data_IF_720533662627
#
_entry.id   IF_720533662627
#
_cell.length_a   1.000
_cell.length_b   1.000
_cell.length_c   1.000
_cell.angle_alpha   90.00
_cell.angle_beta   90.00
_cell.angle_gamma   90.00
#
_symmetry.space_group_name_H-M   'P 1'
#
loop_
_entity.id
_entity.type
_entity.pdbx_description
1 polymer ?
#
# COMPACT_ATOMS: atom_id res chain seq x y z
N UNK A 1 28.58 -84.89 22.34
CA UNK A 1 29.16 -83.54 23.29
C UNK A 1 28.19 -82.09 23.14
N UNK A 2 28.58 -81.84 24.19
CA UNK A 2 27.67 -80.29 24.39
C UNK A 2 27.56 -79.34 23.39
N UNK A 3 26.47 -78.80 23.09
CA UNK A 3 25.43 -78.50 24.56
C UNK A 3 24.07 -77.22 23.95
N UNK A 4 23.16 -77.40 24.91
CA UNK A 4 22.07 -76.05 24.77
C UNK A 4 21.46 -75.85 23.25
N UNK A 5 19.75 -75.58 23.44
CA UNK A 5 18.65 -74.79 22.41
C UNK A 5 18.68 -73.86 23.87
N UNK A 6 17.48 -72.63 24.28
CA UNK A 6 16.44 -72.49 23.20
C UNK A 6 16.77 -70.76 22.78
N UNK A 7 15.46 -70.30 22.10
CA UNK A 7 14.38 -70.07 22.05
C UNK A 7 14.06 -69.32 20.31
N UNK A 8 13.20 -68.56 20.22
CA UNK A 8 11.67 -68.24 20.81
C UNK A 8 11.62 -67.51 21.72
N UNK A 9 10.06 -66.55 21.47
CA UNK A 9 9.01 -66.55 20.53
C UNK A 9 8.54 -64.99 20.77
N UNK A 10 7.87 -64.51 19.44
CA UNK A 10 6.53 -63.94 19.49
C UNK A 10 6.36 -62.25 19.85
N UNK A 11 5.61 -61.60 19.41
CA UNK A 11 4.28 -60.46 19.75
C UNK A 11 4.71 -59.36 20.41
N UNK A 12 3.55 -58.40 20.56
CA UNK A 12 2.49 -57.64 19.78
C UNK A 12 2.39 -56.39 19.95
N UNK A 13 1.24 -55.87 19.36
CA UNK A 13 0.61 -54.58 19.52
C UNK A 13 1.23 -52.87 20.21
N UNK A 14 0.96 -52.05 19.23
CA UNK A 14 1.36 -50.70 20.25
C UNK A 14 1.36 -49.55 19.23
N UNK A 15 -0.32 -49.16 19.08
CA UNK A 15 -0.33 -47.20 19.32
C UNK A 15 -0.34 -46.82 20.57
N UNK A 16 -0.39 -45.49 21.33
CA UNK A 16 -0.05 -44.58 20.46
C UNK A 16 0.80 -43.44 20.67
N UNK A 17 1.21 -42.58 20.01
CA UNK A 17 1.29 -40.88 20.48
C UNK A 17 1.50 -39.82 19.50
N UNK A 18 1.26 -38.73 19.76
CA UNK A 18 1.75 -37.07 18.96
C UNK A 18 2.90 -37.05 19.32
N UNK A 19 3.78 -36.66 18.65
CA UNK A 19 5.27 -36.20 17.81
C UNK A 19 5.31 -34.75 18.03
N UNK A 20 5.46 -33.83 18.26
CA UNK A 20 5.57 -32.35 18.06
C UNK A 20 6.15 -31.78 16.71
N UNK A 21 5.90 -30.58 16.35
CA UNK A 21 6.32 -29.64 15.40
C UNK A 21 7.78 -29.15 16.17
N UNK A 22 8.77 -28.92 15.49
CA UNK A 22 9.57 -28.28 15.75
C UNK A 22 9.76 -26.77 15.34
N UNK A 23 9.50 -25.84 16.26
CA UNK A 23 9.88 -24.51 15.99
C UNK A 23 9.95 -23.77 15.19
N UNK A 24 9.14 -22.88 15.34
CA UNK A 24 8.53 -21.49 14.89
C UNK A 24 9.87 -20.06 14.86
N UNK A 25 10.66 -20.49 13.90
CA UNK A 25 11.83 -19.57 13.93
C UNK A 25 11.42 -17.60 14.24
N UNK A 26 12.40 -17.45 15.18
CA UNK A 26 11.72 -16.27 15.64
C UNK A 26 11.18 -15.17 14.80
N UNK A 27 10.72 -14.19 13.82
CA UNK A 27 10.97 -13.40 13.37
C UNK A 27 11.26 -12.14 13.95
N UNK A 28 11.95 -11.32 13.65
CA UNK A 28 12.38 -10.18 14.55
C UNK A 28 11.89 -8.82 13.81
N UNK A 29 10.71 -8.57 14.04
CA UNK A 29 10.31 -7.24 14.32
C UNK A 29 10.51 -5.96 15.02
N UNK A 30 11.67 -4.68 14.54
CA UNK A 30 11.83 -3.83 15.56
C UNK A 30 11.43 -2.54 15.12
N UNK A 31 10.31 -1.92 15.95
CA UNK A 31 10.08 -0.85 15.81
C UNK A 31 11.07 0.53 16.56
N UNK A 32 11.06 1.72 16.01
CA UNK A 32 11.36 2.82 16.00
C UNK A 32 10.40 4.13 17.17
N UNK A 33 11.20 4.45 17.67
CA UNK A 33 9.87 5.34 18.79
C UNK A 33 10.14 6.56 18.20
N UNK A 34 8.86 7.13 18.21
CA UNK A 34 8.62 8.39 17.42
C UNK A 34 9.07 9.82 18.29
N UNK A 35 9.39 11.27 18.20
CA UNK A 35 9.50 12.59 18.24
C UNK A 35 8.87 13.55 17.68
N UNK A 36 8.36 14.53 18.42
CA UNK A 36 7.31 15.23 17.82
C UNK A 36 7.76 16.55 16.80
N UNK A 37 6.68 17.00 16.24
CA UNK A 37 6.10 17.91 15.56
C UNK A 37 7.05 19.40 16.18
N UNK A 38 7.17 21.03 15.51
CA UNK A 38 7.27 21.74 15.41
C UNK A 38 7.49 22.99 14.46
N UNK A 39 6.04 23.93 14.42
CA UNK A 39 5.86 24.23 12.88
C UNK A 39 5.54 25.60 12.74
N UNK A 40 6.85 26.39 11.75
CA UNK A 40 6.81 27.50 11.37
C UNK A 40 7.41 27.92 9.80
N UNK A 41 6.84 28.46 9.24
CA UNK A 41 5.80 29.14 9.08
C UNK A 41 5.57 30.30 7.49
N UNK A 42 4.82 29.90 6.79
CA UNK A 42 4.45 30.94 5.94
C UNK A 42 5.56 31.89 4.63
N UNK A 43 4.86 32.03 3.70
CA UNK A 43 4.97 32.80 2.10
C UNK A 43 6.08 32.34 1.51
N UNK A 44 6.18 32.56 0.34
CA UNK A 44 5.44 33.25 -0.43
C UNK A 44 5.10 32.76 -2.12
N UNK A 45 3.83 33.23 -2.89
CA UNK A 45 3.93 33.00 -4.14
C UNK A 45 4.56 33.29 -5.64
N UNK A 46 4.29 32.35 -6.36
CA UNK A 46 4.94 32.52 -7.86
C UNK A 46 4.28 31.80 -9.32
N UNK A 47 3.78 32.63 -9.91
CA UNK A 47 2.69 32.18 -11.00
C UNK A 47 4.03 31.63 -11.93
N UNK A 48 3.87 30.53 -12.94
CA UNK A 48 4.77 30.15 -14.27
C UNK A 48 4.05 29.33 -15.14
N UNK A 49 3.35 30.11 -16.21
CA UNK A 49 2.88 30.26 -17.51
C UNK A 49 3.58 29.93 -18.67
N UNK A 50 3.78 28.30 -18.76
CA UNK A 50 4.29 27.72 -19.76
C UNK A 50 2.98 26.88 -20.45
N UNK A 51 3.35 26.94 -22.40
CA UNK A 51 2.41 26.88 -23.25
C UNK A 51 2.70 25.32 -23.68
N UNK A 52 1.24 24.91 -23.85
CA UNK A 52 0.75 23.48 -24.51
C UNK A 52 1.00 23.83 -25.76
N UNK A 53 2.16 22.74 -26.59
CA UNK A 53 2.41 23.14 -27.88
C UNK A 53 1.75 22.22 -28.85
N UNK A 54 0.26 21.56 -29.38
CA UNK A 54 0.15 20.87 -30.11
C UNK A 54 0.72 20.49 -31.54
N UNK A 55 1.27 19.43 -31.54
CA UNK A 55 2.08 18.91 -33.12
C UNK A 55 1.46 18.11 -33.62
N UNK A 56 1.04 17.64 -34.88
CA UNK A 56 0.00 17.29 -35.87
C UNK A 56 0.87 16.27 -36.07
N UNK A 57 -0.29 15.11 -36.35
CA UNK A 57 -0.24 13.68 -36.63
C UNK A 57 -0.26 13.53 -38.17
N UNK A 58 1.37 13.55 -39.22
CA UNK A 58 1.05 12.50 -40.78
C UNK A 58 2.71 12.04 -40.53
N UNK A 59 3.24 11.22 -40.77
CA UNK A 59 2.29 10.28 -42.22
C UNK A 59 3.00 9.34 -42.91
N UNK A 60 2.85 7.99 -42.63
CA UNK A 60 3.68 6.83 -43.55
C UNK A 60 4.76 6.76 -43.49
N UNK A 61 5.44 5.36 -43.11
CA UNK A 61 6.31 5.09 -44.18
C UNK A 61 7.54 5.24 -44.55
N UNK A 62 8.84 5.23 -44.14
CA UNK A 62 9.88 4.16 -43.94
C UNK A 62 10.75 3.32 -43.25
N UNK A 63 10.81 1.94 -43.57
CA UNK A 63 11.68 0.91 -42.37
C UNK A 63 13.02 1.30 -42.85
N UNK A 64 14.07 1.71 -42.35
CA UNK A 64 15.44 1.48 -42.46
C UNK A 64 15.29 0.40 -41.02
N UNK A 65 16.25 -1.19 -41.79
CA UNK A 65 17.08 -2.10 -40.85
C UNK A 65 18.05 -1.31 -40.50
N UNK A 66 18.01 -1.52 -39.00
CA UNK A 66 18.89 -0.50 -38.19
C UNK A 66 19.76 -1.76 -37.46
N UNK A 67 20.44 -2.85 -38.09
CA UNK A 67 21.16 -3.77 -37.35
C UNK A 67 22.51 -2.74 -36.80
N UNK A 68 22.83 -3.15 -35.26
CA UNK A 68 23.50 -2.54 -34.28
C UNK A 68 23.54 -1.48 -33.43
N UNK A 69 23.28 -1.91 -32.09
CA UNK A 69 23.95 -2.43 -31.05
C UNK A 69 23.06 -3.51 -29.92
N UNK A 70 23.48 -4.66 -30.68
CA UNK A 70 22.99 -5.48 -29.25
C UNK A 70 23.26 -5.33 -27.71
N UNK A 71 22.75 -4.29 -26.78
CA UNK A 71 23.06 -4.23 -25.53
C UNK A 71 22.72 -5.84 -24.97
N UNK A 72 23.49 -6.64 -24.14
CA UNK A 72 23.19 -7.75 -23.60
C UNK A 72 22.35 -8.52 -24.02
N UNK A 73 23.18 -10.05 -24.55
CA UNK A 73 22.48 -11.48 -23.83
C UNK A 73 22.61 -11.53 -22.57
N UNK A 74 21.76 -11.44 -21.84
CA UNK A 74 21.35 -11.37 -20.09
C UNK A 74 21.97 -12.46 -20.30
N UNK A 75 23.06 -13.03 -19.25
CA UNK A 75 23.38 -14.68 -18.94
C UNK A 75 22.05 -15.74 -18.33
N UNK A 76 21.95 -16.54 -18.41
CA UNK A 76 21.06 -17.39 -18.56
C UNK A 76 20.70 -17.23 -16.39
N UNK A 77 22.11 -17.57 -15.52
CA UNK A 77 22.25 -16.92 -14.19
C UNK A 77 21.71 -15.81 -13.97
N UNK A 78 21.47 -14.48 -14.68
CA UNK A 78 21.08 -13.47 -13.82
C UNK A 78 19.53 -13.45 -14.82
N UNK A 79 19.04 -14.31 -15.93
CA UNK A 79 17.49 -14.11 -15.85
C UNK A 79 16.85 -15.03 -14.63
N UNK A 80 17.58 -16.43 -14.36
CA UNK A 80 17.23 -17.08 -13.29
C UNK A 80 16.99 -16.43 -11.83
N UNK A 81 18.20 -15.85 -11.23
CA UNK A 81 18.15 -14.85 -10.24
C UNK A 81 17.17 -13.88 -10.28
N UNK A 82 16.78 -13.25 -11.31
CA UNK A 82 16.06 -11.82 -11.29
C UNK A 82 14.53 -13.04 -11.57
N UNK A 83 14.46 -13.53 -11.99
CA UNK A 83 12.98 -14.64 -11.87
C UNK A 83 12.53 -14.89 -10.90
N UNK A 84 13.73 -15.60 -10.44
CA UNK A 84 13.43 -15.83 -7.96
C UNK A 84 13.20 -15.25 -7.40
N UNK A 85 13.76 -13.67 -8.16
CA UNK A 85 13.14 -12.74 -7.09
C UNK A 85 12.03 -11.92 -7.56
N UNK A 86 11.91 -12.31 -8.99
CA UNK A 86 10.41 -11.58 -9.10
C UNK A 86 9.25 -12.62 -8.67
N UNK A 87 9.21 -13.85 -8.40
CA UNK A 87 8.44 -14.78 -7.68
C UNK A 87 8.40 -15.00 -6.56
N UNK A 88 9.67 -14.36 -5.53
CA UNK A 88 9.64 -14.26 -4.27
C UNK A 88 8.69 -12.97 -3.60
N UNK A 89 8.88 -11.76 -4.71
CA UNK A 89 8.04 -10.57 -4.29
C UNK A 89 7.00 -10.71 -4.56
N UNK A 90 6.75 -11.35 -5.29
CA UNK A 90 4.97 -11.74 -5.61
C UNK A 90 4.11 -12.55 -4.68
N UNK A 91 4.91 -13.36 -4.30
CA UNK A 91 4.12 -14.16 -2.87
C UNK A 91 4.37 -13.32 -1.85
N UNK A 92 5.29 -12.48 -1.47
CA UNK A 92 5.06 -11.68 -0.36
C UNK A 92 4.17 -10.47 -0.55
N UNK A 93 3.81 -10.09 -1.61
CA UNK A 93 2.83 -9.42 -2.34
C UNK A 93 1.28 -9.64 -1.65
N UNK A 94 1.05 -10.93 -1.68
CA UNK A 94 -0.16 -12.04 -1.21
C UNK A 94 -1.42 -11.74 -1.83
N UNK A 95 -1.39 -11.70 -2.56
CA UNK A 95 -2.27 -11.30 -4.30
C UNK A 95 -3.74 -12.16 -3.50
N UNK A 96 -4.47 -11.74 -4.30
CA UNK A 96 -6.11 -12.85 -3.94
C UNK A 96 -5.91 -13.70 -4.33
N UNK A 97 -5.98 -15.29 -4.38
CA UNK A 97 -5.63 -16.29 -5.31
C UNK A 97 -7.11 -16.45 -6.42
N UNK A 98 -6.64 -17.00 -7.71
CA UNK A 98 -7.66 -17.13 -8.73
C UNK A 98 -8.29 -15.71 -9.42
N UNK A 99 -7.51 -14.23 -8.94
CA UNK A 99 -8.40 -13.18 -9.50
C UNK A 99 -6.55 -11.99 -10.68
N UNK A 100 -6.54 -12.19 -11.67
CA UNK A 100 -5.71 -10.78 -11.94
C UNK A 100 -5.65 -9.94 -11.65
N UNK A 101 -4.72 -9.23 -11.42
CA UNK A 101 -4.40 -8.12 -10.38
C UNK A 101 -3.89 -6.94 -11.47
N UNK A 102 -3.75 -5.82 -11.05
CA UNK A 102 -3.20 -4.68 -11.74
C UNK A 102 -1.96 -4.08 -11.17
N UNK A 103 -0.82 -4.59 -11.71
CA UNK A 103 0.54 -4.08 -11.02
C UNK A 103 1.40 -2.93 -11.59
N UNK A 104 2.86 -2.46 -10.95
CA UNK A 104 3.23 -1.50 -11.13
C UNK A 104 4.75 -2.37 -10.82
N UNK A 105 5.74 -2.13 -11.63
CA UNK A 105 6.85 -2.24 -11.85
C UNK A 105 7.92 -1.18 -11.71
N UNK A 106 8.35 -1.13 -10.81
CA UNK A 106 9.56 0.03 -10.72
C UNK A 106 10.78 -0.49 -10.90
N UNK A 107 11.52 0.17 -11.69
CA UNK A 107 12.75 -0.37 -12.43
C UNK A 107 12.96 -1.55 -13.01
N UNK A 108 11.88 -1.75 -14.02
CA UNK A 108 11.27 -2.95 -14.89
C UNK A 108 12.67 -3.15 -16.09
N UNK A 109 13.52 -2.41 -16.11
CA UNK A 109 14.79 -2.81 -17.30
C UNK A 109 14.36 -3.17 -18.80
N UNK A 110 14.61 -4.79 -18.65
CA UNK A 110 14.34 -5.25 -19.66
C UNK A 110 13.54 -5.91 -19.60
N UNK A 111 12.12 -5.87 -18.46
CA UNK A 111 11.00 -6.22 -18.50
C UNK A 111 11.02 -7.77 -18.27
N UNK A 112 12.46 -8.27 -17.33
CA UNK A 112 12.39 -9.78 -16.81
C UNK A 112 10.95 -10.06 -15.75
N UNK A 113 10.96 -9.13 -14.86
CA UNK A 113 10.15 -9.35 -13.49
C UNK A 113 8.86 -9.10 -14.02
N UNK A 114 8.47 -8.27 -14.92
CA UNK A 114 7.00 -7.67 -15.75
C UNK A 114 6.59 -9.19 -16.32
N UNK A 115 7.57 -9.96 -16.72
CA UNK A 115 7.08 -11.08 -18.03
C UNK A 115 6.83 -12.29 -17.14
N UNK A 116 7.67 -12.39 -15.59
CA UNK A 116 6.94 -13.53 -14.76
C UNK A 116 5.76 -13.16 -13.87
N UNK A 117 5.32 -11.34 -14.23
CA UNK A 117 3.84 -10.82 -13.55
C UNK A 117 2.91 -11.72 -14.74
N UNK A 118 3.30 -11.49 -16.19
CA UNK A 118 2.36 -12.20 -17.28
C UNK A 118 2.29 -13.96 -17.05
N UNK A 119 3.40 -14.08 -16.71
CA UNK A 119 3.06 -15.76 -16.51
C UNK A 119 2.60 -16.39 -15.41
N UNK A 120 2.30 -15.35 -14.43
CA UNK A 120 1.30 -15.59 -13.46
C UNK A 120 -0.14 -15.13 -13.32
N UNK A 121 -0.60 -14.53 -14.64
CA UNK A 121 -1.85 -14.22 -15.38
C UNK A 121 -2.36 -12.30 -14.52
N UNK A 122 -1.10 -12.04 -14.70
CA UNK A 122 -1.14 -10.56 -14.02
C UNK A 122 -1.01 -9.12 -15.07
N UNK A 123 -1.66 -8.68 -15.45
CA UNK A 123 -1.32 -7.00 -16.14
C UNK A 123 -0.75 -6.34 -15.50
N UNK A 124 0.45 -5.50 -15.99
CA UNK A 124 1.14 -4.75 -15.12
C UNK A 124 2.05 -3.54 -16.29
N UNK A 125 2.42 -2.36 -15.69
CA UNK A 125 2.84 -1.52 -16.38
C UNK A 125 4.68 -1.26 -15.75
N UNK A 126 5.62 -0.89 -16.26
CA UNK A 126 7.04 -0.84 -16.28
C UNK A 126 6.76 0.28 -16.28
N UNK A 127 7.85 1.10 -15.26
CA UNK A 127 8.45 2.53 -15.14
C UNK A 127 10.26 2.03 -15.38
N UNK A 128 10.95 2.37 -16.02
CA UNK A 128 12.52 2.63 -15.63
C UNK A 128 13.28 3.75 -16.88
N UNK A 129 14.20 4.57 -16.23
CA UNK A 129 15.40 5.74 -16.27
C UNK A 129 15.96 5.35 -17.65
N UNK A 130 15.88 4.47 -17.77
CA UNK A 130 17.02 3.76 -19.07
C UNK A 130 16.15 3.88 -20.40
N UNK A 131 16.29 4.70 -21.44
CA UNK A 131 15.62 4.08 -22.58
C UNK A 131 16.41 3.13 -23.03
N UNK A 132 17.62 2.53 -22.79
CA UNK A 132 18.45 1.41 -24.01
C UNK A 132 17.48 0.11 -23.37
N UNK A 133 17.30 -0.02 -21.68
CA UNK A 133 16.92 -1.46 -21.16
C UNK A 133 15.27 -1.45 -21.61
N UNK A 134 14.65 -0.05 -21.88
CA UNK A 134 13.22 0.05 -22.64
C UNK A 134 13.47 -0.79 -23.74
N UNK A 135 14.45 -0.59 -24.73
CA UNK A 135 14.04 -0.72 -26.25
C UNK A 135 14.44 -2.00 -26.28
N UNK A 136 15.13 -2.68 -25.15
CA UNK A 136 16.05 -4.37 -25.27
C UNK A 136 14.36 -4.91 -24.97
N UNK A 137 13.73 -4.48 -23.66
CA UNK A 137 12.37 -4.39 -23.60
C UNK A 137 11.02 -4.59 -24.90
N UNK A 138 11.36 -3.92 -25.33
CA UNK A 138 10.52 -3.73 -26.69
C UNK A 138 10.72 -4.86 -27.55
N UNK A 139 12.24 -5.40 -27.77
CA UNK A 139 13.01 -5.75 -28.80
C UNK A 139 12.24 -7.48 -28.10
N UNK A 140 12.23 -7.45 -27.10
CA UNK A 140 11.44 -9.20 -26.37
C UNK A 140 9.89 -9.42 -26.21
N UNK A 141 9.46 -8.32 -26.99
CA UNK A 141 7.93 -8.37 -27.47
C UNK A 141 6.78 -8.47 -25.72
N UNK A 142 7.28 -8.44 -25.06
CA UNK A 142 6.66 -8.34 -23.76
C UNK A 142 5.32 -7.70 -23.75
N UNK A 143 4.40 -8.10 -23.07
CA UNK A 143 3.03 -8.16 -22.83
C UNK A 143 2.46 -6.52 -22.03
N UNK A 144 3.38 -5.92 -20.81
CA UNK A 144 3.16 -4.63 -20.11
C UNK A 144 2.84 -3.30 -20.73
N UNK A 145 2.90 -2.65 -20.49
CA UNK A 145 2.82 -1.25 -20.84
C UNK A 145 4.45 -0.84 -20.34
N UNK A 146 5.32 0.12 -21.16
CA UNK A 146 6.30 0.45 -20.88
C UNK A 146 6.20 2.56 -20.49
N UNK A 147 7.32 2.67 -19.73
CA UNK A 147 6.97 4.26 -19.31
C UNK A 147 8.50 4.51 -19.18
N UNK A 148 9.10 5.47 -19.32
CA UNK A 148 10.63 6.03 -19.48
C UNK A 148 10.05 7.08 -18.78
N UNK A 149 10.52 7.20 -17.15
CA UNK A 149 10.61 8.18 -16.48
C UNK A 149 11.87 7.77 -14.57
N UNK A 150 11.86 9.05 -14.44
CA UNK A 150 12.39 8.80 -13.01
C UNK A 150 11.66 8.83 -11.83
N UNK A 151 11.43 7.56 -11.10
CA UNK A 151 10.91 7.05 -10.01
C UNK A 151 11.08 7.90 -9.18
N UNK A 152 12.32 8.78 -8.62
CA UNK A 152 12.56 9.84 -7.79
C UNK A 152 12.08 11.44 -7.89
N UNK A 153 11.35 11.31 -9.15
CA UNK A 153 10.79 12.42 -9.67
C UNK A 153 9.11 12.28 -9.36
N UNK A 154 8.83 11.36 -9.20
CA UNK A 154 6.99 10.19 -8.38
C UNK A 154 6.70 9.82 -9.82
N UNK A 155 5.94 8.91 -9.40
CA UNK A 155 4.66 8.18 -10.15
C UNK A 155 3.49 8.43 -10.78
N UNK A 156 3.58 8.35 -12.10
CA UNK A 156 2.61 9.64 -12.91
C UNK A 156 1.12 8.74 -13.21
N UNK A 157 0.64 8.41 -11.94
CA UNK A 157 -0.28 7.74 -11.96
C UNK A 157 -1.25 8.34 -11.80
N UNK A 158 -2.38 7.34 -11.66
CA UNK A 158 -3.86 8.38 -10.80
C UNK A 158 -4.16 7.64 -9.75
N UNK A 159 -4.27 8.25 -8.52
CA UNK A 159 -4.49 7.88 -7.16
C UNK A 159 -5.33 6.52 -6.95
N UNK A 160 -4.88 5.16 -6.59
CA UNK A 160 -5.76 4.18 -6.02
C UNK A 160 -5.64 2.93 -7.77
N UNK A 161 -5.11 3.80 -8.20
CA UNK A 161 -4.28 2.35 -9.72
C UNK A 161 -4.49 1.41 -9.45
N UNK A 162 -3.59 1.12 -9.04
CA UNK A 162 -2.78 -0.56 -9.26
C UNK A 162 -2.75 -1.14 -7.24
N UNK A 163 -3.49 -2.05 -7.77
CA UNK A 163 -3.77 -3.82 -6.99
C UNK A 163 -2.28 -3.98 -5.98
N UNK A 164 -1.12 -3.77 -6.50
CA UNK A 164 -0.44 -4.10 -5.71
C UNK A 164 1.22 -3.11 -6.85
N UNK A 165 2.72 -3.55 -5.94
CA UNK A 165 4.00 -2.99 -6.51
C UNK A 165 5.06 -4.12 -6.25
N UNK A 166 5.43 -3.91 -7.57
CA UNK A 166 7.17 -5.19 -7.27
C UNK A 166 8.22 -3.63 -7.69
N UNK A 167 9.49 -4.08 -7.48
CA UNK A 167 10.51 -3.58 -7.57
C UNK A 167 11.78 -4.57 -7.17
N UNK A 168 12.50 -4.71 -8.20
CA UNK A 168 13.34 -5.79 -8.65
C UNK A 168 14.30 -5.18 -8.54
N UNK A 169 15.82 -5.16 -7.46
CA UNK A 169 17.04 -4.50 -7.68
C UNK A 169 16.89 -3.04 -8.64
N UNK A 170 16.12 -2.12 -7.68
CA UNK A 170 16.26 -0.59 -8.36
C UNK A 170 16.30 0.23 -7.64
N UNK A 171 15.41 0.23 -5.65
CA UNK A 171 14.95 1.39 -5.19
C UNK A 171 16.41 1.85 -4.50
N UNK A 172 17.73 1.12 -4.39
CA UNK A 172 18.96 1.51 -3.78
C UNK A 172 19.36 2.45 -4.79
N UNK A 173 19.16 2.53 -6.11
CA UNK A 173 19.89 3.88 -6.79
C UNK A 173 19.54 5.74 -6.53
N UNK A 174 18.12 5.53 -5.65
CA UNK A 174 17.44 6.67 -5.22
C UNK A 174 18.43 6.97 -4.27
N UNK A 175 19.42 6.14 -3.31
CA UNK A 175 19.95 6.61 -2.22
C UNK A 175 21.54 7.91 -3.14
N UNK A 176 21.51 7.22 -4.61
CA UNK A 176 22.65 7.92 -5.50
C UNK A 176 22.50 9.30 -5.52
N UNK A 177 23.60 10.08 -5.31
CA UNK A 177 22.98 11.71 -5.58
C UNK A 177 24.22 11.78 -6.82
N UNK A 178 23.83 11.66 -8.24
CA UNK A 178 24.79 12.01 -9.38
C UNK A 178 25.03 13.70 -9.65
N UNK A 179 23.91 14.60 -8.84
CA UNK A 179 24.80 15.66 -9.13
C UNK A 179 24.12 16.49 -7.31
N UNK A 180 24.22 17.49 -7.33
CA UNK A 180 24.42 18.54 -6.18
C UNK A 180 23.23 19.00 -5.78
N UNK A 181 22.48 18.78 -6.68
CA UNK A 181 20.93 19.27 -6.87
C UNK A 181 20.00 18.24 -6.17
N UNK A 182 20.49 16.68 -6.24
CA UNK A 182 19.96 15.81 -6.44
C UNK A 182 20.21 14.88 -4.84
N UNK A 183 19.09 15.37 -3.74
CA UNK A 183 19.29 14.93 -1.98
C UNK A 183 18.48 13.67 -2.36
N UNK A 184 18.96 12.69 -1.77
CA UNK A 184 18.11 11.46 -1.69
C UNK A 184 17.26 11.23 -0.41
N UNK A 185 17.15 11.98 0.36
CA UNK A 185 16.03 11.60 1.18
C UNK A 185 14.55 12.98 0.56
N UNK A 186 15.17 13.96 -0.32
CA UNK A 186 13.73 13.76 -0.90
C UNK A 186 13.43 13.46 -1.81
N UNK A 187 14.31 12.90 -2.96
CA UNK A 187 13.63 11.74 -4.14
C UNK A 187 13.04 10.52 -3.35
N UNK A 188 13.29 9.97 -2.16
CA UNK A 188 13.18 8.66 -1.67
C UNK A 188 11.32 9.29 -0.94
N UNK A 189 11.35 10.25 -0.03
CA UNK A 189 10.51 10.64 0.01
C UNK A 189 8.80 11.03 -1.21
N UNK A 190 9.71 11.56 -2.39
CA UNK A 190 8.83 11.95 -3.41
C UNK A 190 8.08 10.39 -4.20
N UNK A 191 8.84 9.41 -4.08
CA UNK A 191 9.03 7.64 -4.92
C UNK A 191 7.98 7.69 -3.57
N UNK A 192 7.89 7.46 -2.59
CA UNK A 192 6.91 6.64 -1.35
C UNK A 192 6.02 7.28 -1.45
N UNK A 193 6.09 8.89 -1.16
CA UNK A 193 4.57 9.54 -1.37
C UNK A 193 3.76 9.60 -2.50
N UNK A 194 4.07 9.44 -3.40
CA UNK A 194 4.03 9.10 -5.13
C UNK A 194 3.02 7.74 -5.07
N UNK A 195 4.23 6.35 -5.25
CA UNK A 195 3.61 5.32 -4.54
C UNK A 195 2.60 4.66 -3.61
N UNK A 196 2.77 5.73 -2.68
CA UNK A 196 1.54 5.64 -1.72
C UNK A 196 0.00 6.16 -2.41
N UNK A 197 0.07 6.73 -3.46
CA UNK A 197 -0.81 7.34 -3.63
C UNK A 197 -1.53 6.81 -4.66
N UNK A 198 -0.50 5.96 -5.65
CA UNK A 198 -1.35 5.22 -6.57
C UNK A 198 -1.33 4.04 -6.62
N UNK A 199 -1.40 3.48 -5.27
CA UNK A 199 -1.68 1.81 -4.89
C UNK A 199 -3.60 2.30 -4.06
N UNK A 200 -4.10 1.07 -4.13
CA UNK A 200 -5.51 0.86 -3.89
C UNK A 200 -4.90 0.52 -2.47
N UNK A 201 -6.24 1.09 -1.84
CA UNK A 201 -6.41 1.29 0.12
C UNK A 201 -5.91 -0.53 0.40
N UNK A 202 -4.66 -0.61 0.96
CA UNK A 202 -4.70 -1.85 1.90
C UNK A 202 -3.54 -2.60 0.76
N UNK A 203 -3.37 -2.34 -0.15
CA UNK A 203 -2.51 -3.05 -1.32
C UNK A 203 -1.23 -3.16 -0.73
N UNK A 204 -0.41 -3.78 -1.55
CA UNK A 204 1.10 -4.12 -0.52
C UNK A 204 1.82 -3.89 -2.00
N UNK A 205 3.13 -3.32 -1.22
CA UNK A 205 4.39 -2.77 -2.50
C UNK A 205 5.25 -3.95 -1.85
N UNK A 206 6.17 -4.58 -2.65
CA UNK A 206 7.51 -5.48 -2.30
C UNK A 206 8.74 -5.10 -3.15
N UNK A 207 9.44 -4.61 -2.28
CA UNK A 207 10.74 -4.00 -2.97
C UNK A 207 11.83 -4.44 -2.75
N UNK A 208 12.82 -5.46 -3.32
CA UNK A 208 13.82 -6.25 -3.25
C UNK A 208 14.73 -5.02 -3.83
N UNK A 209 15.83 -5.05 -2.90
CA UNK A 209 16.69 -4.13 -2.84
C UNK A 209 18.42 -4.35 -2.21
N UNK A 210 19.12 -4.13 -2.75
CA UNK A 210 20.72 -4.32 -2.02
C UNK A 210 21.27 -2.82 -1.68
N UNK A 211 21.34 -2.68 -0.06
CA UNK A 211 21.45 -1.97 0.75
C UNK A 211 23.08 -2.12 1.26
N UNK A 212 23.93 -0.90 1.03
CA UNK A 212 25.50 -0.63 0.55
C UNK A 212 25.56 -0.69 2.45
N UNK A 213 24.98 0.26 2.96
CA UNK A 213 25.03 0.20 4.47
C UNK A 213 24.00 0.31 5.78
N UNK A 214 23.69 0.40 6.79
CA UNK A 214 22.97 0.38 7.69
C UNK A 214 21.86 1.41 7.77
N UNK A 215 22.50 2.61 7.35
CA UNK A 215 21.96 3.70 7.58
C UNK A 215 21.42 4.25 6.07
N UNK A 216 21.63 3.41 5.25
CA UNK A 216 20.71 3.76 3.55
C UNK A 216 19.41 2.71 4.08
N UNK A 217 19.27 1.86 4.53
CA UNK A 217 18.28 0.75 4.77
C UNK A 217 17.33 1.52 5.89
N UNK A 218 17.78 2.82 6.48
CA UNK A 218 17.13 3.15 7.24
C UNK A 218 16.55 4.37 7.03
N UNK A 219 17.58 4.95 6.09
CA UNK A 219 16.73 6.12 5.03
C UNK A 219 15.64 5.78 4.61
N UNK A 220 15.55 4.97 3.49
CA UNK A 220 14.82 4.33 3.45
C UNK A 220 13.32 3.98 3.80
N UNK A 221 13.88 3.25 4.73
CA UNK A 221 12.75 2.58 5.88
C UNK A 221 11.82 4.21 6.54
N UNK A 222 12.32 5.26 6.88
CA UNK A 222 12.06 6.35 7.57
C UNK A 222 11.55 6.74 6.21
N UNK A 223 11.87 6.99 5.18
CA UNK A 223 10.90 7.39 4.03
C UNK A 223 9.67 7.50 3.66
N UNK A 224 9.52 5.97 3.39
CA UNK A 224 8.43 4.84 3.40
C UNK A 224 7.26 5.27 4.85
N UNK A 225 7.63 5.42 5.73
CA UNK A 225 7.14 5.31 7.32
C UNK A 225 6.05 6.87 7.38
N UNK A 226 7.17 7.49 6.88
CA UNK A 226 6.73 8.72 6.41
C UNK A 226 6.20 9.50 5.37
N UNK A 227 6.13 8.70 4.46
CA UNK A 227 4.91 8.80 3.42
C UNK A 227 3.64 8.34 3.77
N UNK A 228 3.64 7.41 4.81
CA UNK A 228 2.58 6.74 5.29
C UNK A 228 2.09 5.32 4.99
N UNK A 229 3.48 4.65 4.66
CA UNK A 229 3.43 2.86 4.54
C UNK A 229 3.63 2.07 6.36
N UNK A 230 3.04 1.16 6.61
CA UNK A 230 3.73 0.42 7.03
C UNK A 230 4.43 -0.45 6.74
N UNK A 231 4.57 -1.47 7.99
CA UNK A 231 5.60 -2.63 7.44
C UNK A 231 6.45 -2.95 7.53
N UNK A 232 7.62 -3.85 7.16
CA UNK A 232 8.99 -3.92 7.52
C UNK A 232 10.13 -5.14 6.70
N UNK A 233 10.87 -5.13 7.15
CA UNK A 233 12.03 -6.07 6.00
C UNK A 233 11.81 -7.55 6.37
N UNK A 234 11.87 -8.08 5.09
CA UNK A 234 11.91 -9.15 5.00
C UNK A 234 13.45 -10.03 4.54
N UNK A 235 14.19 -10.78 5.12
CA UNK A 235 15.92 -11.05 5.08
C UNK A 235 15.75 -12.57 4.46
N UNK A 236 15.73 -12.74 3.20
CA UNK A 236 15.73 -14.27 2.83
C UNK A 236 17.38 -15.11 2.96
N UNK A 237 18.01 -16.31 3.21
CA UNK A 237 19.60 -16.59 3.28
C UNK A 237 19.80 -15.48 4.57
N UNK A 238 19.46 -15.20 5.68
CA UNK A 238 20.23 -14.29 6.72
C UNK A 238 21.68 -14.37 6.85
N UNK A 239 21.59 -16.02 7.11
CA UNK A 239 23.28 -16.47 7.41
C UNK A 239 24.36 -16.88 6.32
N UNK A 240 23.91 -16.01 5.05
CA UNK A 240 24.66 -16.61 3.83
C UNK A 240 24.89 -14.59 3.25
N UNK A 241 25.74 -14.71 3.53
CA UNK A 241 26.50 -13.04 2.80
C UNK A 241 26.36 -13.00 1.16
N UNK A 242 26.48 -14.35 0.65
CA UNK A 242 26.40 -14.39 -0.49
C UNK A 242 24.95 -14.93 -1.64
N UNK A 243 23.51 -15.32 -0.69
CA UNK A 243 22.71 -15.70 -1.10
C UNK A 243 21.36 -14.44 -0.21
N UNK A 244 21.98 -13.93 0.60
CA UNK A 244 21.11 -12.85 1.51
C UNK A 244 20.43 -12.15 0.14
N UNK A 245 19.12 -11.54 0.50
CA UNK A 245 18.07 -10.78 -0.14
C UNK A 245 17.43 -10.14 1.11
N UNK A 246 17.46 -8.90 0.62
CA UNK A 246 16.13 -7.75 1.10
C UNK A 246 15.08 -7.64 0.52
N UNK A 247 14.51 -7.95 1.05
CA UNK A 247 12.60 -7.35 0.60
C UNK A 247 11.93 -6.65 1.28
N UNK A 248 11.83 -5.00 1.16
CA UNK A 248 10.98 -4.39 2.20
C UNK A 248 9.75 -4.30 1.64
N UNK A 249 8.64 -5.06 2.52
CA UNK A 249 7.55 -5.43 2.68
C UNK A 249 6.64 -4.21 3.18
N UNK A 250 5.96 -3.62 2.85
CA UNK A 250 4.87 -2.68 2.19
C UNK A 250 3.29 -2.38 2.75
N UNK A 251 2.49 -1.92 2.68
CA UNK A 251 1.26 -1.91 3.47
C UNK A 251 0.60 -0.05 3.20
N UNK A 252 -0.20 -0.06 1.97
CA UNK A 252 -0.89 1.16 1.70
C UNK A 252 -1.98 1.77 2.89
N UNK A 253 -1.65 1.34 4.04
CA UNK A 253 -2.70 1.71 5.58
C UNK A 253 -3.59 0.47 5.46
N UNK A 254 -4.49 0.53 6.50
CA UNK A 254 -5.17 -0.48 6.62
C UNK A 254 -5.50 -1.18 5.42
N UNK A 255 -6.38 -2.70 5.46
CA UNK A 255 -6.92 -3.87 4.87
C UNK A 255 -8.28 -2.80 4.93
N UNK A 256 -8.61 -2.85 3.54
CA UNK A 256 -10.28 -2.49 3.37
C UNK A 256 -10.91 -3.88 3.41
N UNK A 257 -10.72 -5.24 3.19
CA UNK A 257 -10.97 -6.37 3.45
C UNK A 257 -11.26 -6.48 4.87
N UNK A 258 -12.81 -6.18 5.58
CA UNK A 258 -13.49 -6.83 6.80
C UNK A 258 -13.45 -8.29 6.82
N UNK A 259 -12.70 -8.88 7.58
CA UNK A 259 -13.19 -10.94 7.16
C UNK A 259 -14.65 -10.70 7.12
N UNK A 260 -14.82 -11.75 6.60
CA UNK A 260 -16.29 -11.98 6.54
C UNK A 260 -16.49 -12.79 7.92
N UNK A 261 -17.84 -12.39 8.72
CA UNK A 261 -18.53 -12.73 10.02
C UNK A 261 -18.29 -14.76 9.73
N UNK A 262 -17.71 -15.67 10.76
CA UNK A 262 -18.32 -16.70 10.67
C UNK A 262 -19.50 -16.85 10.91
N UNK A 263 -20.63 -17.20 9.81
CA UNK A 263 -21.84 -17.48 10.83
C UNK A 263 -21.71 -19.47 10.83
N UNK A 264 -21.88 -19.45 12.24
CA UNK A 264 -21.96 -21.03 12.04
C UNK A 264 -23.68 -21.39 11.66
N UNK A 265 -23.76 -22.54 10.78
CA UNK A 265 -24.80 -23.13 10.21
C UNK A 265 -26.27 -23.09 11.49
N UNK A 266 -27.38 -22.41 11.37
CA UNK A 266 -28.40 -22.77 11.70
C UNK A 266 -28.88 -23.80 11.99
N UNK A 267 -28.94 -24.54 12.59
CA UNK A 267 -29.50 -25.60 13.56
C UNK A 267 -30.56 -24.45 14.75
N UNK A 268 -31.28 -24.50 14.46
CA UNK A 268 -32.78 -24.61 15.74
C UNK A 268 -32.23 -23.81 17.32
N UNK A 269 -31.83 -22.33 16.66
CA UNK A 269 -31.92 -21.65 18.68
C UNK A 269 -32.64 -20.43 18.39
N UNK A 270 -33.39 -20.21 19.07
CA UNK A 270 -34.55 -18.77 18.85
C UNK A 270 -33.17 -17.45 19.35
N UNK A 271 -33.94 -16.78 18.33
CA UNK A 271 -32.84 -15.20 18.74
C UNK A 271 -33.60 -14.56 19.85
N UNK A 272 -32.23 -14.96 20.74
CA UNK A 272 -32.45 -14.06 21.87
C UNK A 272 -31.38 -12.74 21.83
N UNK A 273 -32.34 -11.84 21.15
CA UNK A 273 -31.76 -10.39 20.97
C UNK A 273 -31.59 -9.95 22.29
N UNK A 274 -29.89 -9.70 22.14
CA UNK A 274 -29.17 -9.09 23.21
C UNK A 274 -29.22 -7.16 22.40
N UNK A 275 -30.32 -6.89 22.93
CA UNK A 275 -30.91 -5.21 23.16
C UNK A 275 -29.35 -4.32 23.37
N UNK A 276 -28.45 -4.28 22.48
CA UNK A 276 -27.62 -3.08 22.80
C UNK A 276 -27.68 -1.98 22.12
N UNK A 277 -28.08 -1.20 22.92
CA UNK A 277 -28.55 -0.07 22.80
C UNK A 277 -28.28 1.25 22.14
N UNK A 278 -28.22 1.43 20.88
CA UNK A 278 -26.75 1.44 20.38
C UNK A 278 -28.02 3.12 18.90
N UNK A 279 -28.96 3.56 19.82
CA UNK A 279 -29.69 5.07 19.50
C UNK A 279 -28.70 5.60 19.06
N UNK A 280 -28.30 5.90 18.22
CA UNK A 280 -27.36 6.88 17.29
C UNK A 280 -28.47 7.28 16.60
N UNK A 281 -30.01 7.84 17.16
CA UNK A 281 -31.07 8.29 15.73
C UNK A 281 -30.35 9.29 14.93
N UNK A 282 -30.14 8.81 13.28
CA UNK A 282 -29.84 9.67 12.52
C UNK A 282 -30.84 10.94 12.56
N UNK A 283 -30.82 12.20 12.92
CA UNK A 283 -31.68 13.41 12.79
C UNK A 283 -31.28 13.62 11.66
N UNK A 284 -31.66 13.41 10.21
CA UNK A 284 -31.79 14.30 8.87
C UNK A 284 -32.68 15.28 9.37
N UNK A 285 -32.07 16.12 9.27
CA UNK A 285 -32.86 17.41 9.61
C UNK A 285 -34.26 17.96 8.73
N UNK A 286 -35.47 17.60 9.26
CA UNK A 286 -36.09 17.87 8.61
C UNK A 286 -36.65 19.28 9.18
N UNK A 287 -35.82 20.40 8.44
CA UNK A 287 -35.79 21.95 8.17
C UNK A 287 -37.63 21.77 8.19
N UNK A 288 -38.91 21.35 8.36
CA UNK A 288 -40.67 22.22 8.24
C UNK A 288 -40.30 23.81 9.44
N UNK A 289 -40.46 24.60 8.09
CA UNK A 289 -40.30 25.73 8.46
C UNK A 289 -40.95 26.43 9.69
N UNK A 290 -40.31 26.14 11.30
CA UNK A 290 -40.89 27.16 12.37
C UNK A 290 -41.11 28.23 12.06
N UNK A 291 -42.60 29.04 12.59
CA UNK A 291 -42.46 30.45 11.89
C UNK A 291 -42.02 30.94 12.97
N UNK A 292 -40.56 32.21 12.53
CA UNK A 292 -39.83 32.26 13.35
C UNK A 292 -40.07 33.79 14.46
N UNK A 293 -41.64 33.42 14.69
CA UNK A 293 -42.55 34.49 15.24
C UNK A 293 -43.21 34.35 16.22
N UNK A 294 -43.86 33.21 17.14
CA UNK A 294 -44.31 32.51 17.12
C UNK A 294 -44.08 32.37 19.16
N UNK A 295 -45.37 32.53 20.05
CA UNK A 295 -44.87 32.42 21.06
C UNK A 295 -44.28 30.74 21.35
N UNK A 296 -44.54 29.83 20.67
CA UNK A 296 -43.88 28.45 21.26
C UNK A 296 -42.93 28.83 20.88
N UNK A 297 -41.88 29.06 19.75
CA UNK A 297 -40.46 29.55 19.42
C UNK A 297 -39.96 30.43 20.27
N UNK A 298 -40.70 31.36 21.13
CA UNK A 298 -40.00 32.49 22.09
C UNK A 298 -39.73 31.41 23.45
N UNK A 299 -40.80 30.90 23.89
CA UNK A 299 -40.79 29.84 24.72
C UNK A 299 -39.68 28.61 24.94
N UNK A 300 -39.54 27.81 23.83
CA UNK A 300 -38.23 26.78 23.13
C UNK A 300 -37.19 27.80 23.61
N UNK A 301 -37.03 28.81 23.07
CA UNK A 301 -35.51 29.49 22.77
C UNK A 301 -35.13 29.65 24.16
N UNK A 302 -36.49 30.22 25.23
CA UNK A 302 -36.07 30.55 26.83
C UNK A 302 -35.69 29.68 27.42
N UNK A 303 -36.15 28.71 26.92
CA UNK A 303 -36.07 26.91 27.78
C UNK A 303 -34.62 26.28 27.47
N UNK A 304 -34.08 26.42 26.53
CA UNK A 304 -32.70 26.43 25.71
C UNK A 304 -31.57 27.53 26.57
N UNK A 305 -32.23 28.63 26.62
CA UNK A 305 -30.89 29.57 27.64
C UNK A 305 -31.36 28.78 29.13
N UNK A 306 -32.17 28.24 29.93
CA UNK A 306 -32.10 28.25 31.13
C UNK A 306 -31.46 26.96 31.25
N UNK A 307 -31.35 25.96 30.15
CA UNK A 307 -30.32 24.63 30.28
C UNK A 307 -29.11 25.01 30.18
N UNK A 308 -28.97 26.09 29.31
CA UNK A 308 -27.11 26.99 29.04
C UNK A 308 -26.79 27.48 30.38
N UNK A 309 -27.98 27.56 31.38
CA UNK A 309 -27.00 28.43 32.50
C UNK A 309 -27.37 29.68 32.36
N UNK A 310 -28.39 30.84 31.87
CA UNK A 310 -27.87 31.92 31.02
C UNK A 310 -28.96 32.46 31.93
N UNK A 311 -29.13 33.61 32.39
CA UNK A 311 -30.41 34.37 32.96
C UNK A 311 -31.62 34.68 31.90
N UNK A 312 -32.81 34.15 32.36
CA UNK A 312 -33.90 34.18 31.66
C UNK A 312 -35.00 34.75 32.40
N UNK A 313 -35.52 35.96 31.86
CA UNK A 313 -36.76 36.69 32.48
C UNK A 313 -37.87 35.35 33.04
N UNK A 314 -38.73 35.29 33.69
CA UNK A 314 -40.03 34.53 34.05
C UNK A 314 -40.95 34.65 32.54
N UNK A 315 -41.89 33.64 32.34
CA UNK A 315 -42.79 33.10 31.97
C UNK A 315 -44.26 33.92 32.43
N UNK A 316 -44.66 35.11 31.26
CA UNK A 316 -45.87 36.01 31.84
C UNK A 316 -46.80 35.54 30.80
N UNK A 317 -48.01 35.91 30.70
CA UNK A 317 -49.08 35.44 29.80
C UNK A 317 -48.90 36.58 28.86
N UNK A 318 -47.92 37.72 28.71
CA UNK A 318 -47.73 38.34 27.78
C UNK A 318 -46.61 38.31 26.92
N UNK A 319 -45.84 36.82 27.23
CA UNK A 319 -44.44 36.53 26.31
C UNK A 319 -44.71 36.02 25.05
N UNK A 320 -44.11 36.65 24.17
CA UNK A 320 -44.64 36.46 22.75
C UNK A 320 -45.59 37.55 22.04
N UNK A 321 -46.09 38.00 22.86
CA UNK A 321 -47.46 39.18 22.56
C UNK A 321 -46.70 40.28 21.66
N UNK A 322 -47.11 40.72 20.29
CA UNK A 322 -47.02 41.51 19.77
C UNK A 322 -47.27 42.78 20.40
N UNK A 323 -45.90 43.73 20.66
CA UNK A 323 -46.58 45.19 21.24
C UNK A 323 -46.73 46.31 20.22
N UNK A 324 -47.71 47.01 20.26
CA UNK A 324 -48.35 48.09 19.59
C UNK A 324 -46.97 48.92 18.89
N UNK A 325 -47.13 49.26 17.81
CA UNK A 325 -46.20 50.38 18.09
C UNK A 325 -46.72 51.92 18.13
N UNK A 326 -44.80 52.43 19.26
CA UNK A 326 -45.69 53.62 20.07
C UNK A 326 -44.59 54.37 18.79
N UNK A 327 -44.97 55.61 18.47
CA UNK A 327 -45.03 56.79 17.78
C UNK A 327 -44.98 57.84 18.95
#
# INVERSE_FOLDING_TARGET
>A
MMRKKPGNTFASEGSPSTARCPGVGKRQVVPVAGVTQKARGIWGCGEGRTRVGAFSVSGKSTLPISLGLGISALSSRMIDIQTRMAGRALELLYLPENKPCYLLDIGCGTGLSGSYLSDEGHYWVGLDISPAMLDEAVDREIEGDLLLGDMGQGIPFKPGTFDGCISISAVQWLCNANKKSENPAKRLYCFFASLFSVLVRGSRAVLQLYPENSEQLELITTQATKAGFSGGMVVDYPNSAKAKKFYLCLFSGPSTFIPEGLSENQDEDEPRESVFTNERVPFRMSRRGMVRKSRAGVLEKKERHRRQGREVRPDTQYTGRKRKPRF
#
